data_IF_199354939989
#
_entry.id   IF_199354939989
#
_cell.length_a   1.000
_cell.length_b   1.000
_cell.length_c   1.000
_cell.angle_alpha   90.00
_cell.angle_beta   90.00
_cell.angle_gamma   90.00
#
_symmetry.space_group_name_H-M   'P 1'
#
loop_
_entity.id
_entity.type
_entity.pdbx_description
1 polymer ?
#
# COMPACT_ATOMS: atom_id res chain seq x y z
N UNK A 1 -0.90 15.12 -3.25
CA UNK A 1 -0.63 16.01 -2.50
C UNK A 1 -1.30 15.40 -1.32
N UNK A 2 -0.75 14.74 0.11
CA UNK A 2 -1.03 14.19 1.16
C UNK A 2 -0.46 14.51 2.13
N UNK A 3 -0.96 15.87 3.49
CA UNK A 3 -0.48 16.12 4.64
C UNK A 3 -0.86 15.87 6.02
N UNK A 4 0.05 14.91 6.70
CA UNK A 4 -0.37 15.53 8.10
C UNK A 4 0.03 16.43 8.90
N UNK A 5 -0.89 16.91 9.82
CA UNK A 5 -0.46 18.26 10.26
C UNK A 5 -0.35 18.09 11.62
N UNK A 6 0.67 18.52 12.59
CA UNK A 6 0.88 17.80 13.60
C UNK A 6 0.31 16.54 14.56
N UNK A 7 0.08 15.30 13.72
CA UNK A 7 -0.72 14.49 13.82
C UNK A 7 -0.11 13.54 14.71
N UNK A 8 -1.06 13.17 15.91
CA UNK A 8 -0.67 12.05 16.61
C UNK A 8 -1.62 10.99 16.83
N UNK A 9 -0.72 9.90 16.76
CA UNK A 9 -0.93 8.42 16.56
C UNK A 9 -1.14 7.56 17.72
N UNK A 10 -2.65 7.12 18.42
CA UNK A 10 -1.70 6.48 19.60
C UNK A 10 -2.65 5.16 19.73
N UNK A 11 -1.82 3.91 20.14
CA UNK A 11 -2.59 2.40 20.10
C UNK A 11 -2.43 1.80 21.69
N UNK A 12 -2.74 1.65 21.99
CA UNK A 12 -2.58 1.45 23.89
C UNK A 12 -1.38 2.45 24.08
N UNK A 13 -0.33 2.07 25.03
CA UNK A 13 0.64 2.89 25.42
C UNK A 13 1.35 3.29 24.32
N UNK A 14 1.33 3.39 23.05
CA UNK A 14 2.09 3.65 22.00
C UNK A 14 1.95 4.86 21.39
N UNK A 15 2.74 5.92 21.46
CA UNK A 15 2.18 6.85 20.32
C UNK A 15 3.39 7.60 19.20
N UNK A 16 2.92 7.62 18.26
CA UNK A 16 3.35 8.17 17.27
C UNK A 16 3.23 9.68 16.91
N UNK A 17 3.96 10.47 16.37
CA UNK A 17 3.78 11.94 15.95
C UNK A 17 4.33 11.44 14.39
N UNK A 18 3.79 12.57 13.40
CA UNK A 18 3.61 12.97 12.01
C UNK A 18 3.70 14.25 11.86
N UNK A 19 4.40 14.85 11.25
CA UNK A 19 4.24 16.38 10.73
C UNK A 19 5.13 16.06 9.36
N UNK A 20 3.98 15.39 8.08
CA UNK A 20 4.65 15.51 6.61
C UNK A 20 4.07 15.69 5.77
N UNK A 21 4.45 16.04 4.54
CA UNK A 21 3.68 16.24 3.21
C UNK A 21 3.90 15.41 2.45
N UNK A 22 3.46 14.57 1.84
CA UNK A 22 4.08 13.96 0.44
C UNK A 22 3.04 14.49 -0.97
N UNK A 23 4.20 14.20 -2.06
CA UNK A 23 3.65 14.51 -3.06
C UNK A 23 2.75 13.53 -3.73
N UNK A 24 2.04 14.01 -4.97
CA UNK A 24 1.67 13.08 -6.08
C UNK A 24 2.41 12.66 -6.41
N UNK A 25 2.24 11.58 -6.93
CA UNK A 25 2.85 10.71 -8.41
C UNK A 25 4.50 10.65 -7.79
N UNK A 26 4.91 9.94 -6.08
CA UNK A 26 6.20 9.69 -6.23
C UNK A 26 6.15 8.40 -5.26
N UNK A 27 6.83 7.59 -5.21
CA UNK A 27 6.76 6.35 -4.55
C UNK A 27 8.18 6.78 -2.82
N UNK A 28 7.55 6.39 -1.87
CA UNK A 28 8.17 6.43 -0.55
C UNK A 28 8.24 5.20 0.17
N UNK A 29 9.69 4.86 0.40
CA UNK A 29 10.20 3.73 1.29
C UNK A 29 9.69 4.22 2.87
N UNK A 30 8.76 3.47 3.74
CA UNK A 30 8.61 3.75 4.90
C UNK A 30 9.86 3.27 5.51
N UNK A 31 10.97 3.44 6.23
CA UNK A 31 12.27 2.28 7.16
C UNK A 31 11.99 2.71 8.45
N UNK A 32 12.82 1.49 9.37
CA UNK A 32 12.68 1.84 10.84
C UNK A 32 12.68 0.37 11.79
N UNK A 33 12.82 1.04 12.68
CA UNK A 33 13.16 -0.62 13.52
C UNK A 33 12.15 -1.17 13.12
N UNK A 34 11.78 -2.44 13.71
CA UNK A 34 10.89 -2.92 14.27
C UNK A 34 9.89 -2.78 15.32
N UNK A 35 8.48 -2.69 15.23
CA UNK A 35 7.70 -1.89 16.47
C UNK A 35 7.65 -0.22 16.38
N UNK A 36 8.40 0.46 15.85
CA UNK A 36 8.96 2.22 15.33
C UNK A 36 7.22 2.65 14.99
N UNK A 37 6.06 1.99 14.98
CA UNK A 37 4.96 2.99 14.38
C UNK A 37 4.66 2.22 12.78
N UNK A 38 5.87 1.89 11.94
CA UNK A 38 4.83 2.01 10.64
C UNK A 38 3.90 1.48 9.82
N UNK A 39 3.63 0.52 10.30
CA UNK A 39 1.76 -0.28 9.99
C UNK A 39 1.28 0.74 10.54
N UNK A 40 1.67 1.03 11.39
CA UNK A 40 0.45 2.09 12.41
C UNK A 40 0.31 3.65 11.86
N UNK A 41 1.29 4.48 11.38
CA UNK A 41 1.31 5.61 10.29
C UNK A 41 0.69 4.90 8.98
N UNK A 42 0.21 3.80 8.03
CA UNK A 42 -0.28 3.15 7.00
C UNK A 42 -1.65 3.39 7.74
N UNK A 43 -2.27 2.55 8.82
CA UNK A 43 -3.24 2.02 9.39
C UNK A 43 -4.16 3.43 9.56
N UNK A 44 -3.08 4.86 9.99
CA UNK A 44 -4.18 5.83 10.21
C UNK A 44 -4.25 7.01 9.02
N UNK A 45 -3.38 6.26 8.09
CA UNK A 45 -3.36 7.23 6.64
C UNK A 45 -4.93 6.37 5.75
N UNK A 46 -4.84 5.26 6.15
CA UNK A 46 -5.86 4.57 5.92
C UNK A 46 -7.43 4.89 6.58
N UNK A 47 -7.19 5.03 7.55
CA UNK A 47 -8.30 5.19 8.65
C UNK A 47 -8.64 4.22 9.51
N UNK A 48 -8.16 3.25 9.62
CA UNK A 48 -8.23 1.69 10.39
C UNK A 48 -8.17 2.71 12.02
N UNK A 49 -6.53 3.50 12.48
CA UNK A 49 -6.38 3.90 13.49
C UNK A 49 -7.02 5.51 13.36
N UNK A 50 -7.74 5.76 14.72
CA UNK A 50 -7.78 7.29 14.23
C UNK A 50 -6.63 8.38 15.04
N UNK A 51 -6.94 9.55 14.39
CA UNK A 51 -6.18 10.36 15.05
C UNK A 51 -6.26 10.72 16.64
N UNK A 52 -5.70 11.11 17.32
CA UNK A 52 -5.99 11.22 18.46
C UNK A 52 -6.08 13.15 18.36
N UNK A 53 -4.86 13.25 17.97
CA UNK A 53 -5.09 14.76 17.40
C UNK A 53 -4.39 15.20 16.43
N UNK A 54 -4.55 16.53 16.05
CA UNK A 54 -3.99 16.95 14.45
C UNK A 54 -4.85 16.70 13.36
N UNK A 55 -4.44 16.73 11.92
CA UNK A 55 -5.44 16.76 10.90
C UNK A 55 -4.80 15.57 9.85
N UNK A 56 -5.54 15.13 8.68
CA UNK A 56 -5.29 14.27 7.81
C UNK A 56 -5.82 14.92 6.43
N UNK A 57 -4.92 15.73 5.82
CA UNK A 57 -5.01 16.69 4.51
C UNK A 57 -5.11 15.90 3.12
N UNK A 58 -5.90 15.96 2.31
CA UNK A 58 -5.76 14.91 0.68
C UNK A 58 -6.48 16.33 0.10
N UNK A 59 -5.22 16.60 -0.61
CA UNK A 59 -5.15 17.97 -1.58
C UNK A 59 -5.87 19.17 -1.21
N UNK A 60 -5.94 19.30 0.32
CA UNK A 60 -6.09 20.69 0.87
C UNK A 60 -7.25 20.41 1.32
N UNK A 61 -7.80 19.38 1.36
CA UNK A 61 -9.34 18.77 2.12
C UNK A 61 -9.04 18.14 3.65
N UNK A 62 -9.61 18.38 4.29
CA UNK A 62 -9.76 17.46 5.45
C UNK A 62 -10.63 15.81 5.56
N UNK A 63 -9.87 14.84 5.72
CA UNK A 63 -10.34 13.51 5.37
C UNK A 63 -10.04 12.75 7.06
N UNK A 64 -9.95 13.37 7.95
CA UNK A 64 -9.36 12.79 9.10
C UNK A 64 -10.23 12.35 9.83
N UNK A 65 -11.92 12.55 10.08
CA UNK A 65 -13.07 11.89 10.11
C UNK A 65 -13.44 10.95 8.89
N UNK A 66 -13.08 10.74 7.80
CA UNK A 66 -13.06 10.17 6.49
C UNK A 66 -12.98 8.41 6.64
N UNK A 67 -14.05 7.60 6.86
CA UNK A 67 -14.29 6.26 6.55
C UNK A 67 -12.99 5.52 5.59
N UNK A 68 -12.61 4.40 6.39
CA UNK A 68 -11.59 4.20 5.47
C UNK A 68 -12.05 3.89 3.59
N UNK A 69 -13.27 2.95 3.55
CA UNK A 69 -13.51 3.36 2.15
C UNK A 69 -14.04 4.25 1.52
N UNK A 70 -14.01 5.58 2.06
CA UNK A 70 -14.31 6.87 1.18
C UNK A 70 -13.39 7.72 1.21
N UNK A 71 -11.66 7.51 1.75
CA UNK A 71 -10.59 7.85 1.58
C UNK A 71 -9.73 7.41 0.00
N UNK A 72 -9.27 8.57 -0.20
CA UNK A 72 -8.51 8.34 -1.93
C UNK A 72 -7.18 7.22 -2.09
N UNK A 73 -7.42 6.46 -1.46
CA UNK A 73 -6.13 5.19 -1.24
C UNK A 73 -6.85 4.02 -0.82
N UNK A 74 -5.95 2.71 -0.88
CA UNK A 74 -6.30 1.64 -1.09
C UNK A 74 -4.90 1.06 -0.18
N UNK A 75 -5.12 -0.38 0.30
CA UNK A 75 -3.97 -0.55 0.83
C UNK A 75 -3.26 -2.40 0.70
N UNK A 76 -2.41 -2.65 0.66
CA UNK A 76 -2.39 -4.09 0.55
C UNK A 76 -1.42 -3.88 1.64
N UNK A 77 -1.82 -5.84 2.60
CA UNK A 77 -1.63 -6.21 3.56
C UNK A 77 -0.58 -7.15 3.48
N UNK A 78 0.34 -7.01 4.91
CA UNK A 78 1.40 -8.03 4.85
C UNK A 78 0.76 -9.91 4.32
N UNK A 79 -0.46 -10.02 4.80
CA UNK A 79 -1.20 -11.12 4.78
C UNK A 79 -1.62 -11.34 3.44
N UNK A 80 -1.58 -10.47 2.61
CA UNK A 80 -2.18 -10.44 0.95
C UNK A 80 -3.98 -10.44 1.59
N UNK A 81 -4.75 -10.72 2.50
CA UNK A 81 -5.95 -10.95 3.25
C UNK A 81 -7.04 -11.86 2.14
N UNK A 82 -6.52 -12.55 1.17
CA UNK A 82 -7.28 -13.22 0.43
C UNK A 82 -8.35 -13.76 1.19
N UNK A 83 -9.63 -13.93 0.29
CA UNK A 83 -10.70 -14.93 0.88
C UNK A 83 -10.13 -16.53 0.46
N UNK A 84 -10.20 -16.86 1.16
CA UNK A 84 -9.82 -18.68 1.06
C UNK A 84 -11.70 -19.40 0.09
N UNK A 85 -12.45 -18.54 0.40
CA UNK A 85 -13.38 -19.53 0.08
C UNK A 85 -13.99 -18.67 -1.59
N UNK A 86 -13.45 -17.63 -1.80
CA UNK A 86 -13.72 -17.22 -2.88
C UNK A 86 -13.24 -17.44 -4.07
N UNK A 87 -13.48 -17.16 -5.78
CA UNK A 87 -12.31 -17.03 -6.48
C UNK A 87 -11.46 -16.15 -6.38
N UNK A 88 -10.59 -16.15 -7.39
CA UNK A 88 -9.70 -15.07 -7.70
C UNK A 88 -10.60 -14.08 -8.51
N UNK A 89 -11.36 -14.30 -9.56
CA UNK A 89 -12.56 -13.16 -9.79
C UNK A 89 -13.00 -12.34 -8.94
N UNK A 90 -13.33 -13.08 -7.63
CA UNK A 90 -14.62 -12.83 -6.94
C UNK A 90 -13.28 -11.95 -5.35
N UNK A 91 -12.37 -12.73 -5.30
CA UNK A 91 -11.24 -11.50 -4.59
C UNK A 91 -10.74 -10.68 -4.98
N UNK A 92 -10.68 -10.45 -6.48
CA UNK A 92 -10.43 -9.13 -7.41
C UNK A 92 -11.13 -8.18 -7.34
N UNK A 93 -12.75 -8.45 -7.42
CA UNK A 93 -13.55 -7.70 -7.37
C UNK A 93 -13.91 -7.47 -6.59
N UNK A 94 -13.88 -7.80 -5.38
CA UNK A 94 -14.20 -6.94 -3.74
C UNK A 94 -13.66 -5.51 -3.98
N UNK A 95 -12.32 -5.37 -4.42
CA UNK A 95 -12.03 -4.18 -4.55
C UNK A 95 -12.92 -3.28 -5.27
N UNK A 96 -14.05 -3.80 -6.51
CA UNK A 96 -14.70 -2.67 -7.18
C UNK A 96 -16.50 -2.84 -6.51
N UNK A 97 -16.72 -4.24 -5.81
CA UNK A 97 -17.99 -4.45 -5.19
C UNK A 97 -17.86 -5.18 -4.06
N UNK A 98 -17.98 -4.66 -2.80
CA UNK A 98 -18.24 -5.67 -1.67
C UNK A 98 -19.52 -6.40 -1.31
N UNK A 99 -20.08 -6.35 -2.29
CA UNK A 99 -21.49 -7.60 -2.47
C UNK A 99 -21.21 -8.43 -3.65
N UNK A 100 -20.32 -8.31 -4.21
CA UNK A 100 -19.65 -9.32 -5.60
C UNK A 100 -21.08 -9.23 -6.48
N UNK A 101 -21.72 -8.10 -6.60
CA UNK A 101 -22.30 -8.47 -8.07
C UNK A 101 -21.62 -7.58 -9.28
N UNK A 102 -20.97 -8.08 -9.73
CA UNK A 102 -20.02 -7.52 -10.68
C UNK A 102 -21.05 -7.42 -11.97
N UNK A 103 -21.38 -6.01 -12.57
CA UNK A 103 -21.80 -6.39 -14.14
C UNK A 103 -20.61 -6.40 -14.92
N UNK A 104 -21.04 -6.51 -16.44
CA UNK A 104 -19.77 -6.70 -17.68
C UNK A 104 -18.89 -5.67 -17.43
N UNK A 105 -19.25 -4.86 -17.17
CA UNK A 105 -17.78 -3.85 -17.70
C UNK A 105 -16.98 -4.11 -16.17
N UNK A 106 -17.89 -4.62 -14.80
CA UNK A 106 -16.75 -4.56 -13.57
C UNK A 106 -16.02 -5.95 -13.95
N UNK A 107 -16.61 -6.97 -14.37
CA UNK A 107 -16.29 -7.87 -14.59
C UNK A 107 -14.58 -8.01 -15.32
N UNK A 108 -15.22 -7.28 -16.46
CA UNK A 108 -13.81 -6.73 -17.91
C UNK A 108 -12.86 -6.15 -16.86
N UNK A 109 -12.86 -5.34 -16.09
CA UNK A 109 -11.73 -4.26 -15.26
C UNK A 109 -11.37 -5.79 -14.52
N UNK A 110 -11.95 -6.44 -14.12
CA UNK A 110 -11.20 -7.42 -12.79
C UNK A 110 -10.47 -8.46 -13.71
N UNK A 111 -10.64 -8.85 -15.17
CA UNK A 111 -10.18 -9.26 -16.44
C UNK A 111 -8.82 -9.08 -16.75
N UNK A 112 -8.83 -7.85 -16.94
CA UNK A 112 -7.83 -6.47 -17.14
C UNK A 112 -6.59 -6.36 -16.39
N UNK A 113 -7.47 -6.11 -15.24
CA UNK A 113 -6.34 -6.65 -13.72
C UNK A 113 -5.39 -7.52 -13.74
N UNK A 114 -6.30 -8.82 -13.70
CA UNK A 114 -5.30 -10.15 -13.36
C UNK A 114 -4.26 -10.38 -14.42
N UNK A 115 -4.95 -9.58 -15.89
CA UNK A 115 -3.85 -9.75 -16.94
C UNK A 115 -2.66 -9.20 -16.96
N UNK A 116 -2.84 -7.98 -16.31
CA UNK A 116 -1.51 -7.04 -15.71
C UNK A 116 -0.63 -7.64 -14.46
N UNK A 117 -0.97 -8.33 -13.92
CA UNK A 117 -0.37 -9.13 -13.05
C UNK A 117 0.32 -10.53 -13.66
N UNK A 118 0.17 -10.91 -14.71
CA UNK A 118 0.34 -12.01 -15.46
C UNK A 118 -0.17 -13.43 -14.60
N UNK A 119 -2.09 -13.56 -14.34
CA UNK A 119 -2.66 -14.09 -14.45
C UNK A 119 -3.67 -14.80 -14.58
N UNK A 120 -3.30 -14.44 -16.47
CA UNK A 120 -4.75 -14.77 -17.51
C UNK A 120 -5.22 -16.17 -17.45
N UNK A 121 -6.58 -16.49 -17.32
CA UNK A 121 -6.98 -17.67 -17.46
C UNK A 121 -6.63 -18.29 -15.99
N UNK A 122 -6.68 -17.35 -15.22
CA UNK A 122 -6.67 -18.65 -13.48
C UNK A 122 -8.00 -17.64 -12.40
N UNK A 123 -8.67 -16.76 -13.06
CA UNK A 123 -10.26 -16.05 -12.43
C UNK A 123 -10.81 -17.13 -11.68
N UNK A 124 -11.18 -18.65 -12.35
CA UNK A 124 -11.87 -19.18 -11.72
C UNK A 124 -11.02 -20.02 -10.83
N UNK A 125 -9.86 -19.78 -10.09
CA UNK A 125 -9.01 -20.58 -9.35
C UNK A 125 -9.61 -19.81 -7.93
N UNK A 126 -9.27 -21.03 -6.90
CA UNK A 126 -9.25 -20.45 -5.80
C UNK A 126 -7.75 -19.98 -4.84
N UNK A 127 -7.40 -19.36 -3.98
CA UNK A 127 -6.35 -19.14 -3.31
C UNK A 127 -5.41 -20.31 -3.19
N UNK A 128 -6.16 -21.34 -2.58
CA UNK A 128 -5.41 -22.58 -2.34
C UNK A 128 -4.87 -23.28 -3.58
N UNK A 129 -5.50 -23.02 -4.24
CA UNK A 129 -4.95 -23.91 -5.80
C UNK A 129 -3.79 -22.65 -6.91
N UNK A 130 -3.45 -21.45 -5.52
CA UNK A 130 -2.16 -20.60 -6.46
C UNK A 130 -1.03 -20.80 -5.89
N UNK A 131 0.07 -20.48 -6.18
CA UNK A 131 1.38 -20.55 -5.47
C UNK A 131 1.54 -19.25 -4.72
N UNK A 132 2.00 -18.99 -3.42
CA UNK A 132 2.19 -18.01 -2.74
C UNK A 132 2.55 -16.31 -3.66
N UNK A 133 3.54 -16.52 -4.51
CA UNK A 133 3.55 -15.35 -5.60
C UNK A 133 2.17 -14.94 -6.52
N UNK A 134 1.90 -16.16 -6.86
CA UNK A 134 0.63 -15.81 -7.76
C UNK A 134 -0.67 -15.35 -6.74
N UNK A 135 -0.48 -15.63 -5.45
CA UNK A 135 -1.59 -14.99 -4.05
C UNK A 135 -1.09 -13.56 -4.35
N UNK A 136 0.25 -13.11 -3.98
CA UNK A 136 0.51 -12.23 -3.86
C UNK A 136 0.51 -11.25 -5.27
N UNK A 137 -0.03 -11.52 -6.43
CA UNK A 137 -0.17 -10.91 -7.80
C UNK A 137 -1.88 -10.54 -7.79
N UNK A 138 -2.88 -11.74 -7.07
CA UNK A 138 -4.40 -11.59 -6.89
C UNK A 138 -4.40 -10.11 -6.03
N UNK A 139 -3.50 -10.32 -4.53
CA UNK A 139 -3.82 -9.30 -3.53
C UNK A 139 -3.55 -7.74 -4.64
N UNK A 140 -2.35 -7.95 -5.05
CA UNK A 140 -2.09 -6.31 -6.02
C UNK A 140 -3.32 -6.50 -7.01
N UNK A 141 -3.77 -7.44 -7.65
CA UNK A 141 -4.95 -6.65 -8.72
C UNK A 141 -5.84 -6.41 -8.39
N UNK A 142 -6.24 -7.14 -7.25
CA UNK A 142 -7.77 -6.12 -6.00
C UNK A 142 -7.28 -4.68 -5.86
N UNK A 143 -5.78 -4.70 -5.41
CA UNK A 143 -5.37 -3.19 -4.82
C UNK A 143 -5.46 -1.85 -6.58
N UNK A 144 -5.33 -2.92 -7.68
CA UNK A 144 -5.21 -1.77 -9.07
C UNK A 144 -6.77 -1.61 -9.36
N UNK A 145 -7.25 -2.75 -9.03
CA UNK A 145 -8.95 -2.31 -9.79
C UNK A 145 -9.68 -1.80 -9.28
N UNK A 146 -9.34 -0.71 -7.78
CA UNK A 146 -9.86 0.53 -7.17
C UNK A 146 -9.49 1.62 -8.14
N UNK A 147 -8.03 1.70 -9.11
CA UNK A 147 -7.71 3.04 -9.25
C UNK A 147 -7.63 4.22 -8.18
N UNK A 148 -6.96 3.91 -7.34
CA UNK A 148 -7.00 4.95 -6.13
C UNK A 148 -5.85 5.68 -6.43
N UNK A 149 -5.67 6.80 -6.17
CA UNK A 149 -4.35 7.41 -6.65
C UNK A 149 -3.44 7.82 -5.59
N UNK A 150 -3.75 6.89 -4.30
CA UNK A 150 -2.39 6.66 -3.65
C UNK A 150 -2.36 4.83 -2.74
N UNK A 151 -1.47 3.87 -3.15
CA UNK A 151 -1.29 3.07 -2.72
C UNK A 151 -0.70 2.79 -1.76
N UNK A 152 -1.06 1.81 -0.55
CA UNK A 152 -0.31 1.84 1.07
C UNK A 152 0.02 0.24 0.63
N UNK A 153 1.38 0.20 1.14
CA UNK A 153 1.99 -1.29 0.89
C UNK A 153 2.38 -1.68 2.30
N UNK A 154 1.99 -2.94 2.95
CA UNK A 154 2.70 -3.08 4.31
C UNK A 154 3.48 -4.22 3.94
N UNK A 155 4.96 -4.59 4.05
CA UNK A 155 5.76 -5.47 3.84
C UNK A 155 5.18 -6.39 2.75
N UNK A 156 5.08 -5.93 1.79
CA UNK A 156 3.78 -6.92 0.63
C UNK A 156 4.54 -8.05 -0.09
N UNK A 157 5.91 -7.91 0.28
CA UNK A 157 6.78 -9.29 -0.38
C UNK A 157 7.40 -9.60 0.22
N UNK A 158 7.54 -9.61 1.51
CA UNK A 158 8.37 -10.13 2.81
C UNK A 158 8.65 -11.73 2.56
N UNK A 159 7.43 -12.45 2.12
CA UNK A 159 7.76 -13.81 2.47
C UNK A 159 7.98 -14.75 1.11
N UNK A 160 8.07 -13.52 -0.04
CA UNK A 160 8.80 -13.94 -1.26
C UNK A 160 10.57 -13.95 -1.35
N UNK A 161 10.70 -14.82 -1.84
CA UNK A 161 12.10 -14.92 -2.99
C UNK A 161 12.55 -13.99 -3.30
N UNK A 162 14.08 -13.97 -3.42
CA UNK A 162 14.63 -12.24 -3.86
C UNK A 162 13.92 -12.37 -5.74
N UNK A 163 14.32 -13.29 -6.38
CA UNK A 163 13.90 -12.94 -7.64
C UNK A 163 12.80 -12.40 -7.79
N UNK A 164 11.52 -13.58 -7.02
CA UNK A 164 10.18 -13.21 -7.33
C UNK A 164 9.54 -11.59 -6.49
N UNK A 165 10.23 -11.40 -5.20
CA UNK A 165 10.21 -10.20 -4.84
C UNK A 165 10.49 -8.78 -6.00
N UNK A 166 11.84 -9.40 -5.99
CA UNK A 166 12.19 -7.85 -7.59
C UNK A 166 11.18 -7.84 -8.45
N UNK A 167 10.91 -9.11 -8.96
CA UNK A 167 9.66 -8.73 -10.09
C UNK A 167 8.11 -8.00 -9.28
N UNK A 168 7.84 -8.27 -8.39
CA UNK A 168 6.74 -7.42 -7.71
C UNK A 168 6.94 -6.14 -7.74
N UNK A 169 8.23 -5.81 -7.23
CA UNK A 169 8.39 -4.97 -6.95
C UNK A 169 8.82 -3.39 -8.33
N UNK A 170 9.18 -4.45 -9.62
CA UNK A 170 8.87 -3.61 -11.11
C UNK A 170 7.89 -3.66 -11.74
N UNK A 171 7.27 -4.91 -11.11
CA UNK A 171 5.91 -4.68 -11.29
C UNK A 171 4.65 -3.79 -10.58
N UNK A 172 4.70 -3.41 -9.48
CA UNK A 172 4.41 -2.21 -8.40
C UNK A 172 4.54 -0.61 -9.01
N UNK A 173 5.89 -0.43 -9.23
CA UNK A 173 6.75 1.04 -9.92
C UNK A 173 5.95 0.99 -10.95
N UNK A 174 5.52 0.28 -12.22
CA UNK A 174 5.62 0.24 -13.45
C UNK A 174 3.86 0.89 -13.38
N UNK A 175 3.04 -0.21 -12.47
CA UNK A 175 1.83 0.46 -12.57
C UNK A 175 1.44 1.28 -11.93
N UNK A 176 2.37 1.75 -10.70
CA UNK A 176 2.07 3.40 -10.28
C UNK A 176 2.30 4.44 -11.09
N UNK A 177 3.48 4.08 -12.13
CA UNK A 177 3.85 4.91 -12.80
C UNK A 177 2.82 5.15 -13.95
N UNK A 178 2.34 4.43 -14.29
CA UNK A 178 1.23 4.36 -15.68
C UNK A 178 -0.25 5.17 -14.97
N UNK A 179 0.06 4.67 -13.46
CA UNK A 179 -1.71 5.32 -13.43
C UNK A 179 -1.46 6.74 -12.63
N UNK A 180 -0.31 7.20 -12.19
CA UNK A 180 0.53 8.25 -11.59
C UNK A 180 -0.14 8.20 -10.39
N UNK A 181 -0.08 6.86 -9.65
CA UNK A 181 -0.68 7.25 -8.13
C UNK A 181 0.63 7.13 -7.41
N UNK A 182 0.66 7.48 -6.24
CA UNK A 182 1.46 7.74 -5.42
C UNK A 182 1.44 6.22 -4.75
N UNK A 183 2.62 6.08 -4.47
CA UNK A 183 3.62 4.69 -3.65
C UNK A 183 3.56 4.90 -2.47
N UNK A 184 3.28 4.26 -1.30
CA UNK A 184 3.89 4.31 0.05
C UNK A 184 4.09 2.92 0.46
N UNK A 185 5.43 2.77 0.71
CA UNK A 185 5.71 0.88 1.23
C UNK A 185 6.64 0.95 2.57
N UNK A 186 6.12 0.15 3.50
CA UNK A 186 6.71 -0.71 4.67
C UNK A 186 7.83 -1.65 4.03
N UNK A 187 8.88 -0.74 4.24
CA UNK A 187 9.78 -2.36 3.92
C UNK A 187 11.37 -2.41 4.97
N UNK A 188 11.61 -3.16 5.22
CA UNK A 188 13.04 -3.62 5.92
C UNK A 188 14.33 -4.26 5.10
N UNK A 189 14.18 -4.04 3.57
CA UNK A 189 15.05 -4.60 3.04
C UNK A 189 15.65 -3.34 2.66
N UNK A 190 17.33 -3.09 1.93
CA UNK A 190 17.67 -1.37 1.97
C UNK A 190 17.38 -1.65 -0.08
N UNK A 191 17.43 -2.95 -0.26
CA UNK A 191 17.28 -3.17 -1.18
C UNK A 191 16.09 -3.17 -2.09
N UNK A 192 15.19 -2.91 -1.78
CA UNK A 192 13.64 -2.63 -2.21
C UNK A 192 13.90 -0.84 -2.27
N UNK A 193 14.13 -0.32 -1.20
CA UNK A 193 14.48 0.91 -1.08
C UNK A 193 15.34 1.40 -2.41
N UNK A 194 16.07 1.09 -2.37
CA UNK A 194 17.08 1.57 -3.48
C UNK A 194 16.84 1.38 -4.98
N UNK A 195 15.61 0.45 -5.24
CA UNK A 195 14.85 -0.64 -6.36
C UNK A 195 13.77 0.71 -7.04
N UNK A 196 12.63 1.37 -5.97
CA UNK A 196 11.74 1.64 -6.30
C UNK A 196 11.42 2.90 -5.70
N UNK A 197 12.04 3.38 -4.41
CA UNK A 197 11.88 4.79 -3.65
C UNK A 197 12.63 5.89 -4.28
N UNK A 198 11.77 7.36 -4.35
CA UNK A 198 11.85 8.28 -4.56
C UNK A 198 12.40 9.15 -2.90
N UNK A 199 11.76 9.08 -2.62
CA UNK A 199 11.77 9.55 -0.65
C UNK A 199 11.76 8.27 0.21
N UNK A 200 12.70 8.87 1.05
CA UNK A 200 12.08 7.84 2.53
C UNK A 200 11.57 8.59 3.67
N UNK A 201 10.68 7.93 4.35
CA UNK A 201 9.83 8.10 6.35
C UNK A 201 11.05 7.53 6.70
N UNK A 202 11.94 7.82 7.57
CA UNK A 202 12.46 7.60 8.80
C UNK A 202 11.29 7.80 9.86
N UNK A 203 11.14 6.41 10.32
CA UNK A 203 10.11 6.51 11.53
C UNK A 203 10.90 5.88 12.51
N UNK A 204 11.17 6.75 13.85
CA UNK A 204 11.86 5.96 14.69
C UNK A 204 11.58 6.41 16.51
N UNK A 205 11.60 6.07 17.42
CA UNK A 205 11.34 6.91 18.65
C UNK A 205 9.90 7.69 18.44
N UNK A 206 8.96 7.06 18.25
CA UNK A 206 7.54 7.36 18.32
C UNK A 206 7.50 8.59 17.23
N UNK A 207 8.45 9.04 16.05
CA UNK A 207 8.13 9.63 15.44
C UNK A 207 8.54 9.35 14.15
N UNK A 208 7.89 9.25 12.70
CA UNK A 208 7.51 9.84 11.57
C UNK A 208 8.31 11.37 11.03
N UNK A 209 9.60 11.48 10.64
CA UNK A 209 10.19 11.91 10.10
C UNK A 209 9.82 12.89 8.71
N UNK A 210 9.44 13.94 7.99
CA UNK A 210 9.71 14.41 7.07
C UNK A 210 10.56 13.36 6.08
N UNK A 211 9.57 13.11 4.30
CA UNK A 211 10.27 12.22 3.54
C UNK A 211 11.92 13.45 3.34
N UNK A 212 12.62 11.90 2.79
CA UNK A 212 14.38 12.63 2.42
C UNK A 212 14.44 11.97 1.48
N UNK A 213 15.09 12.90 0.52
CA UNK A 213 15.91 12.11 -1.17
C UNK A 213 16.49 10.25 -0.82
N UNK A 214 15.86 9.19 -1.28
CA UNK A 214 16.24 8.03 -1.11
C UNK A 214 17.76 7.83 -1.43
N UNK A 215 18.26 8.47 -2.27
CA UNK A 215 19.73 8.32 -2.72
C UNK A 215 20.63 9.05 -1.39
N UNK A 216 20.39 10.10 -0.65
CA UNK A 216 21.05 10.74 0.40
C UNK A 216 21.02 9.98 1.73
N UNK A 217 20.07 9.36 1.96
CA UNK A 217 19.69 8.02 2.84
C UNK A 217 20.81 6.97 2.93
N UNK A 218 20.74 6.74 1.20
CA UNK A 218 21.43 5.33 1.25
C UNK A 218 22.95 5.46 1.08
N UNK A 219 23.83 6.75 0.80
CA UNK A 219 24.85 7.14 0.97
C UNK A 219 25.59 7.18 2.03
N UNK A 220 24.85 7.35 2.97
CA UNK A 220 24.93 8.09 4.54
C UNK A 220 23.88 7.42 5.82
N UNK A 221 24.03 6.25 5.86
CA UNK A 221 22.72 5.28 6.68
C UNK A 221 22.85 5.82 8.29
N UNK A 222 22.15 6.12 8.85
CA UNK A 222 21.54 6.52 10.08
C UNK A 222 22.10 5.60 11.39
#
# INVERSE_FOLDING_TARGET
>A
MLTLETAQITQGSFTLHADLTLAPAQTYAVIGPSGAGKSTLLGALCGFIPLRSGRLLWQGKDITQAAPGARPMTMLFQDNNLFPHLSVMQNVGLGLRPDLRLGTAEQTRVHEALDRVGLQGMAGRKPSELSGGQQSRVALARVLVQARPLVLLDEPFAALGPALRNDMLDLVAALAAETKAALIMVTHAPEDVRRIADQVIFVEGGTAHPPQPAAALMDNPP
#
